data_IF_691663936125
#
_entry.id   IF_691663936125
#
_cell.length_a   1.000
_cell.length_b   1.000
_cell.length_c   1.000
_cell.angle_alpha   90.00
_cell.angle_beta   90.00
_cell.angle_gamma   90.00
#
_symmetry.space_group_name_H-M   'P 1'
#
loop_
_entity.id
_entity.type
_entity.pdbx_description
1 polymer ?
#
# COMPACT_ATOMS: atom_id res chain seq x y z
N UNK A 1 2.39 2.94 -28.48
CA UNK A 1 1.81 3.67 -28.03
C UNK A 1 0.18 4.26 -27.30
N UNK A 2 -0.49 2.48 -27.51
CA UNK A 2 -1.22 2.27 -26.64
C UNK A 2 -1.05 1.15 -25.44
N UNK A 3 -0.11 0.34 -25.70
CA UNK A 3 0.17 -0.56 -24.85
C UNK A 3 1.17 0.08 -23.66
N UNK A 4 1.68 1.18 -23.21
CA UNK A 4 2.32 1.76 -22.15
C UNK A 4 1.62 2.06 -21.35
N UNK A 5 0.42 2.43 -22.00
CA UNK A 5 -0.48 3.27 -20.56
C UNK A 5 -1.56 2.19 -20.57
N UNK A 6 -1.87 0.49 -21.75
CA UNK A 6 -2.61 -0.02 -20.69
C UNK A 6 -1.88 -1.10 -19.81
N UNK A 7 -0.66 -1.36 -20.07
CA UNK A 7 0.83 -1.83 -18.97
C UNK A 7 0.25 -1.11 -17.62
N UNK A 8 -0.03 -0.09 -17.87
CA UNK A 8 -0.01 0.83 -16.47
C UNK A 8 -1.33 0.58 -15.54
N UNK A 9 -2.39 0.73 -16.52
CA UNK A 9 -3.98 0.57 -16.39
C UNK A 9 -3.85 -0.78 -15.51
N UNK A 10 -3.25 -1.79 -16.36
CA UNK A 10 -3.27 -3.14 -15.91
C UNK A 10 -2.52 -3.56 -14.50
N UNK A 11 -1.34 -2.53 -14.51
CA UNK A 11 -1.07 -2.84 -13.27
C UNK A 11 -1.50 -2.28 -11.59
N UNK A 12 -2.59 -1.03 -11.94
CA UNK A 12 -3.67 -0.32 -11.17
C UNK A 12 -4.73 -1.41 -10.97
N UNK A 13 -5.30 -2.27 -11.72
CA UNK A 13 -6.11 -3.10 -11.68
C UNK A 13 -5.71 -4.54 -11.13
N UNK A 14 -4.41 -5.18 -11.28
CA UNK A 14 -3.91 -5.40 -10.56
C UNK A 14 -3.93 -5.62 -9.26
N UNK A 15 -3.34 -4.45 -8.95
CA UNK A 15 -3.20 -4.16 -7.50
C UNK A 15 -4.31 -4.24 -6.37
N UNK A 16 -5.52 -3.58 -7.39
CA UNK A 16 -7.09 -3.68 -6.43
C UNK A 16 -7.41 -5.42 -6.31
N UNK A 17 -7.75 -5.59 -7.34
CA UNK A 17 -7.34 -7.54 -7.20
C UNK A 17 -6.42 -7.74 -6.09
N UNK A 18 -5.53 -7.46 -5.84
CA UNK A 18 -4.58 -7.90 -5.12
C UNK A 18 -5.13 -7.46 -3.52
N UNK A 19 -5.75 -6.37 -3.13
CA UNK A 19 -6.12 -5.85 -2.40
C UNK A 19 -7.58 -6.66 -1.67
N UNK A 20 -8.42 -7.18 -2.73
CA UNK A 20 -9.65 -8.28 -2.92
C UNK A 20 -9.15 -9.32 -2.05
N UNK A 21 -8.07 -9.51 -2.96
CA UNK A 21 -7.79 -10.98 -2.66
C UNK A 21 -7.36 -11.42 -1.04
N UNK A 22 -6.62 -10.39 -0.91
CA UNK A 22 -6.20 -10.45 0.54
C UNK A 22 -6.88 -10.69 1.72
N UNK A 23 -7.65 -9.25 1.47
CA UNK A 23 -9.22 -9.75 2.37
C UNK A 23 -9.90 -10.84 2.15
N UNK A 24 -9.83 -11.69 0.96
CA UNK A 24 -10.66 -12.89 0.93
C UNK A 24 -10.05 -14.41 1.27
N UNK A 25 -8.60 -14.23 1.29
CA UNK A 25 -7.28 -14.93 2.22
C UNK A 25 -7.36 -14.71 3.50
N UNK A 26 -7.23 -13.60 3.83
CA UNK A 26 -7.83 -13.41 5.57
C UNK A 26 -9.28 -14.66 5.96
N UNK A 27 -9.96 -14.10 5.52
CA UNK A 27 -11.48 -14.90 5.52
C UNK A 27 -11.45 -16.20 5.82
N UNK A 28 -10.69 -16.99 5.18
CA UNK A 28 -10.06 -18.45 4.99
C UNK A 28 -9.69 -18.81 6.57
N UNK A 29 -9.55 -17.63 7.45
CA UNK A 29 -8.80 -17.94 8.55
C UNK A 29 -7.28 -18.52 9.27
N UNK A 30 -6.59 -18.52 7.94
CA UNK A 30 -5.64 -19.69 8.01
C UNK A 30 -4.27 -18.57 8.06
N UNK A 31 -3.72 -18.66 9.27
CA UNK A 31 -1.87 -17.78 9.50
C UNK A 31 -1.51 -18.84 8.35
N UNK A 32 -1.26 -19.92 7.85
CA UNK A 32 -0.56 -20.12 7.53
C UNK A 32 -0.24 -19.82 5.61
N UNK A 33 -1.30 -19.06 5.36
CA UNK A 33 -1.65 -18.11 4.11
C UNK A 33 0.04 -17.11 4.37
N UNK A 34 0.13 -16.89 5.64
CA UNK A 34 1.10 -15.63 5.53
C UNK A 34 2.11 -15.58 4.80
N UNK A 35 2.66 -16.83 4.41
CA UNK A 35 3.14 -16.33 2.67
C UNK A 35 2.94 -16.14 1.65
N UNK A 36 2.26 -16.68 1.23
CA UNK A 36 1.48 -15.99 0.34
C UNK A 36 0.92 -14.50 -0.06
N UNK A 37 0.21 -13.98 1.27
CA UNK A 37 -0.03 -12.55 1.90
C UNK A 37 1.24 -11.54 1.55
N UNK A 38 2.07 -12.21 2.12
CA UNK A 38 3.10 -11.18 2.15
C UNK A 38 4.30 -11.10 0.89
N UNK A 39 3.82 -11.95 -0.22
CA UNK A 39 4.25 -12.41 -1.59
C UNK A 39 3.32 -11.36 -2.23
N UNK A 40 1.97 -11.47 -2.45
CA UNK A 40 0.92 -10.44 -2.92
C UNK A 40 1.51 -8.97 -2.39
N UNK A 41 1.58 -8.71 -1.04
CA UNK A 41 2.19 -7.32 -1.22
C UNK A 41 2.98 -6.47 -1.40
N UNK A 42 4.11 -8.17 -2.03
CA UNK A 42 5.69 -7.39 -2.37
C UNK A 42 5.14 -7.80 -3.76
N UNK A 43 4.58 -8.08 -4.25
CA UNK A 43 4.33 -7.82 -5.93
C UNK A 43 3.28 -6.46 -6.20
N UNK A 44 2.42 -6.33 -5.48
CA UNK A 44 1.83 -5.05 -5.02
C UNK A 44 2.65 -3.67 -5.68
N UNK A 45 3.52 -3.90 -4.34
CA UNK A 45 4.55 -2.82 -4.12
C UNK A 45 5.29 -2.97 -5.56
N UNK A 46 6.12 -4.26 -5.77
CA UNK A 46 6.86 -3.96 -7.19
C UNK A 46 5.82 -3.28 -8.50
N UNK A 47 4.78 -3.95 -8.24
CA UNK A 47 3.85 -2.98 -9.54
C UNK A 47 3.81 -1.70 -9.49
N UNK A 48 3.09 -1.17 -8.83
CA UNK A 48 3.52 0.38 -8.52
C UNK A 48 4.74 1.07 -8.53
N UNK A 49 5.85 0.42 -8.34
CA UNK A 49 7.16 1.29 -8.11
C UNK A 49 7.38 1.15 -9.63
N UNK A 50 6.55 0.53 -10.47
CA UNK A 50 7.22 0.10 -11.73
C UNK A 50 6.13 1.13 -12.97
N UNK A 51 5.21 1.57 -12.38
CA UNK A 51 3.98 2.09 -13.01
C UNK A 51 4.45 3.43 -13.49
N UNK A 52 5.22 4.06 -12.40
CA UNK A 52 5.64 5.56 -12.64
C UNK A 52 6.77 5.65 -13.65
N UNK A 53 7.82 5.09 -13.65
CA UNK A 53 8.61 5.05 -14.66
C UNK A 53 8.28 4.65 -16.34
N UNK A 54 7.26 3.64 -16.17
CA UNK A 54 6.54 3.14 -17.49
C UNK A 54 5.54 4.34 -18.16
N UNK A 55 5.25 5.12 -17.23
CA UNK A 55 4.07 5.77 -17.39
C UNK A 55 4.39 7.05 -17.70
N UNK A 56 5.85 7.63 -17.39
CA UNK A 56 6.62 8.72 -18.03
C UNK A 56 7.63 8.10 -19.31
N UNK A 57 7.72 7.43 -19.77
CA UNK A 57 8.11 6.74 -21.53
C UNK A 57 7.10 7.32 -22.49
N UNK A 58 5.76 7.67 -21.63
CA UNK A 58 4.67 7.61 -22.61
C UNK A 58 5.21 9.39 -23.18
N UNK A 59 5.06 9.81 -24.46
CA UNK A 59 4.72 11.05 -25.16
C UNK A 59 3.91 11.54 -24.96
N UNK A 60 2.80 11.39 -24.09
CA UNK A 60 1.48 12.28 -24.52
C UNK A 60 1.60 12.83 -22.77
N UNK A 61 1.69 13.85 -22.74
CA UNK A 61 1.67 14.67 -20.98
C UNK A 61 0.68 14.59 -20.32
N UNK A 62 -0.59 13.76 -20.40
CA UNK A 62 -1.73 13.33 -19.93
C UNK A 62 -2.31 12.26 -19.25
N UNK A 63 -2.43 12.90 -17.75
CA UNK A 63 -2.30 11.81 -16.74
C UNK A 63 -3.40 10.26 -17.09
N UNK A 64 -3.10 9.43 -17.32
CA UNK A 64 -4.31 8.48 -17.60
C UNK A 64 -5.76 8.74 -16.85
N UNK A 65 -6.89 8.15 -17.22
CA UNK A 65 -7.94 8.57 -16.32
C UNK A 65 -8.10 7.33 -15.14
N UNK A 66 -7.33 6.33 -15.54
CA UNK A 66 -6.75 5.49 -14.42
C UNK A 66 -5.64 5.66 -13.30
N UNK A 67 -4.62 6.56 -13.53
CA UNK A 67 -3.54 6.83 -13.05
C UNK A 67 -4.24 7.71 -12.32
N UNK A 68 -5.45 8.70 -11.94
CA UNK A 68 -6.28 9.06 -10.76
C UNK A 68 -6.62 8.45 -10.18
N UNK A 69 -6.69 7.05 -10.31
CA UNK A 69 -7.30 6.07 -9.13
C UNK A 69 -6.49 5.03 -8.84
N UNK A 70 -5.03 5.17 -8.97
CA UNK A 70 -4.24 4.80 -8.17
C UNK A 70 -3.82 4.53 -6.82
N UNK A 71 -4.04 5.37 -6.21
CA UNK A 71 -4.89 6.58 -4.81
C UNK A 71 -5.96 5.15 -4.31
N UNK A 72 -7.03 4.88 -5.30
CA UNK A 72 -8.06 3.91 -4.67
C UNK A 72 -7.45 2.17 -5.00
N UNK A 73 -6.65 2.27 -5.49
CA UNK A 73 -6.17 0.89 -5.94
C UNK A 73 -5.26 0.29 -4.46
N UNK A 74 -4.15 1.29 -4.13
CA UNK A 74 -3.39 1.07 -3.23
C UNK A 74 -4.14 1.18 -1.59
N UNK A 75 -5.29 2.00 -1.62
CA UNK A 75 -6.28 1.87 -0.36
C UNK A 75 -6.95 0.39 -0.06
N UNK A 76 -7.16 -0.05 -1.46
CA UNK A 76 -7.87 -1.03 -1.52
C UNK A 76 -6.54 -2.14 -1.02
N UNK A 77 -5.29 -2.37 -1.37
CA UNK A 77 -4.14 -2.68 -0.99
C UNK A 77 -4.10 -3.35 0.31
N UNK A 78 -4.58 -1.79 0.88
CA UNK A 78 -4.38 -1.20 2.35
C UNK A 78 -5.44 -2.11 3.02
N UNK A 79 -6.66 -1.72 2.92
CA UNK A 79 -7.74 -2.48 3.32
C UNK A 79 -7.74 -3.78 3.43
N UNK A 80 -7.12 -4.45 2.23
CA UNK A 80 -6.83 -5.90 2.41
C UNK A 80 -6.14 -6.66 3.24
N UNK A 81 -5.13 -5.71 3.29
CA UNK A 81 -3.87 -6.02 4.35
C UNK A 81 -3.99 -5.93 5.52
N UNK A 82 -4.90 -4.87 6.02
CA UNK A 82 -5.65 -5.18 7.36
C UNK A 82 -6.98 -6.28 7.51
N UNK A 83 -7.22 -6.11 6.40
CA UNK A 83 -8.72 -7.10 6.09
C UNK A 83 -8.02 -8.67 6.97
N UNK A 84 -6.78 -8.88 5.99
CA UNK A 84 -5.46 -10.10 5.98
C UNK A 84 -5.41 -10.37 7.53
N UNK A 85 -4.82 -9.28 8.19
CA UNK A 85 -4.16 -9.66 9.36
C UNK A 85 -5.90 -9.25 10.27
N UNK A 86 -6.65 -9.03 10.20
CA UNK A 86 -7.75 -9.31 11.24
C UNK A 86 -8.48 -10.46 11.21
N UNK A 87 -8.71 -10.86 9.84
CA UNK A 87 -9.52 -12.41 9.65
C UNK A 87 -8.69 -13.30 10.11
N UNK A 88 -7.35 -13.64 9.42
CA UNK A 88 -6.46 -14.13 10.03
C UNK A 88 -5.85 -14.65 11.78
N UNK A 89 -6.12 -13.79 12.15
CA UNK A 89 -6.37 -13.25 13.75
C UNK A 89 -5.08 -13.33 14.01
N UNK A 90 -4.51 -12.37 13.00
CA UNK A 90 -2.99 -11.69 13.52
C UNK A 90 -3.11 -10.27 14.62
N UNK A 91 -4.47 -9.82 14.40
CA UNK A 91 -4.68 -8.76 15.31
C UNK A 91 -6.05 -8.97 15.89
N UNK A 92 -6.72 -8.44 17.00
CA UNK A 92 -7.73 -8.66 17.58
C UNK A 92 -8.80 -7.95 16.93
N UNK A 93 -9.67 -8.40 17.02
CA UNK A 93 -11.58 -7.34 16.12
C UNK A 93 -11.56 -6.41 17.01
N UNK A 94 -11.22 -5.82 18.51
CA UNK A 94 -11.64 -4.15 18.87
C UNK A 94 -10.12 -3.35 18.39
N UNK A 95 -8.84 -3.95 18.51
CA UNK A 95 -7.98 -3.10 17.52
C UNK A 95 -8.09 -2.91 16.20
N UNK A 96 -8.60 -4.02 15.31
CA UNK A 96 -9.21 -3.93 13.69
C UNK A 96 -9.69 -2.98 13.71
N UNK A 97 -11.11 -2.90 14.82
CA UNK A 97 -12.30 -2.13 14.26
C UNK A 97 -11.62 -0.60 14.80
N UNK A 98 -11.31 -0.16 15.73
CA UNK A 98 -10.72 1.06 16.07
C UNK A 98 -9.91 1.92 15.17
N UNK A 99 -8.90 1.47 14.39
CA UNK A 99 -7.59 1.49 13.29
C UNK A 99 -9.01 1.66 12.52
N UNK A 100 -9.76 0.74 11.83
CA UNK A 100 -10.73 1.04 10.65
C UNK A 100 -11.75 2.47 10.83
N UNK A 101 -12.41 2.41 12.07
CA UNK A 101 -12.84 3.84 12.49
C UNK A 101 -12.47 5.00 12.47
N UNK A 102 -11.12 4.99 13.27
CA UNK A 102 -10.67 6.02 13.06
C UNK A 102 -9.61 6.52 11.76
N UNK A 103 -9.29 5.62 10.40
CA UNK A 103 -8.87 5.68 9.40
C UNK A 103 -10.05 6.03 8.91
N UNK A 104 -11.41 5.54 8.64
CA UNK A 104 -12.45 6.30 8.08
C UNK A 104 -12.71 8.15 8.77
N UNK A 105 -12.41 7.98 9.67
CA UNK A 105 -12.89 8.99 10.15
C UNK A 105 -12.10 10.30 10.08
N UNK A 106 -10.65 9.80 10.17
CA UNK A 106 -9.58 10.85 9.69
C UNK A 106 -10.03 10.98 8.40
N UNK A 107 -9.88 9.91 7.21
CA UNK A 107 -9.85 10.41 6.19
C UNK A 107 -11.09 11.27 5.71
N UNK A 108 -12.38 11.32 6.05
CA UNK A 108 -13.35 11.48 5.75
C UNK A 108 -13.32 13.19 6.51
N UNK A 109 -12.44 13.22 7.33
CA UNK A 109 -12.60 14.86 7.95
C UNK A 109 -11.56 15.80 7.20
N UNK A 110 -10.33 15.58 7.00
CA UNK A 110 -9.11 15.64 6.64
C UNK A 110 -9.04 16.06 5.41
N UNK A 111 -9.94 14.55 4.58
CA UNK A 111 -9.19 14.44 3.05
C UNK A 111 -8.26 14.61 2.21
N UNK A 112 -7.11 14.46 3.36
CA UNK A 112 -5.93 14.15 3.48
C UNK A 112 -5.28 13.40 2.36
N UNK A 113 -4.48 13.00 1.42
CA UNK A 113 -3.74 12.31 0.61
C UNK A 113 -2.72 12.02 1.46
N UNK A 114 -2.15 12.65 2.76
CA UNK A 114 -1.26 12.36 3.50
C UNK A 114 -1.38 11.47 4.39
N UNK A 115 -2.92 11.52 5.18
CA UNK A 115 -3.38 10.63 5.59
C UNK A 115 -3.72 9.41 5.14
N UNK A 116 -4.44 9.58 4.34
CA UNK A 116 -4.08 8.43 3.41
C UNK A 116 -2.91 7.12 3.47
N UNK A 117 -1.28 8.13 3.28
CA UNK A 117 -0.48 7.63 2.98
C UNK A 117 0.14 7.19 4.85
N UNK A 118 -0.34 7.79 5.32
CA UNK A 118 -0.35 7.35 7.01
C UNK A 118 -0.74 6.24 7.41
N UNK A 119 -2.04 6.08 6.88
CA UNK A 119 -2.64 4.42 7.11
C UNK A 119 -2.57 3.35 6.25
N UNK A 120 -1.75 3.60 5.06
CA UNK A 120 -0.89 2.69 4.53
C UNK A 120 -0.11 2.16 5.44
N UNK A 121 1.03 3.39 5.39
CA UNK A 121 2.37 2.94 6.16
C UNK A 121 1.61 2.28 7.61
N UNK A 122 0.75 2.51 8.34
CA UNK A 122 0.43 1.29 9.52
C UNK A 122 -0.08 0.46 9.29
N UNK A 123 -0.38 0.09 8.15
CA UNK A 123 -0.75 -1.33 7.70
C UNK A 123 -0.13 -2.13 7.09
N UNK A 124 0.94 -1.57 6.22
CA UNK A 124 2.12 -2.34 5.76
C UNK A 124 3.50 -2.30 6.85
N UNK A 125 3.50 -1.96 8.11
CA UNK A 125 4.29 -1.65 9.16
C UNK A 125 3.66 -2.87 9.97
N UNK A 126 2.77 -3.01 10.30
CA UNK A 126 1.75 -4.03 10.98
C UNK A 126 1.96 -5.45 10.33
N UNK A 127 1.63 -5.75 9.05
CA UNK A 127 2.72 -6.87 8.20
C UNK A 127 3.60 -7.01 8.08
N UNK A 128 5.12 -6.12 8.20
CA UNK A 128 6.29 -6.54 8.19
C UNK A 128 6.36 -7.08 9.38
N UNK A 129 5.61 -6.37 10.94
CA UNK A 129 6.15 -6.96 11.78
C UNK A 129 5.23 -8.29 12.02
N UNK A 130 3.81 -8.07 11.59
CA UNK A 130 3.94 -9.73 11.89
C UNK A 130 4.44 -11.09 11.09
N UNK A 131 5.63 -10.64 9.74
CA UNK A 131 6.16 -11.51 9.29
C UNK A 131 7.48 -11.48 9.79
N UNK A 132 7.73 -10.55 10.37
CA UNK A 132 9.23 -10.65 11.27
C UNK A 132 8.54 -11.87 12.74
N UNK A 133 7.62 -11.47 13.32
CA UNK A 133 7.16 -12.69 13.93
C UNK A 133 7.09 -14.48 13.85
N UNK A 134 6.39 -14.47 12.47
CA UNK A 134 5.81 -15.86 12.07
C UNK A 134 6.67 -16.27 10.41
N UNK A 135 7.42 -15.47 9.96
CA UNK A 135 7.64 -15.62 8.81
C UNK A 135 8.61 -14.84 8.41
N UNK A 136 9.97 -15.06 8.90
CA UNK A 136 10.99 -13.99 9.25
C UNK A 136 11.54 -14.00 7.40
N UNK A 137 11.80 -15.33 7.23
CA UNK A 137 12.19 -15.00 5.58
C UNK A 137 11.55 -14.07 4.46
N UNK A 138 9.89 -13.79 4.82
CA UNK A 138 8.95 -12.62 4.25
C UNK A 138 9.26 -11.44 4.62
N UNK A 139 9.70 -11.10 5.89
CA UNK A 139 10.25 -10.07 6.68
C UNK A 139 10.74 -9.27 5.91
N UNK A 140 11.65 -9.99 5.95
CA UNK A 140 13.59 -9.73 5.00
C UNK A 140 13.17 -9.59 3.84
N UNK A 141 12.59 -10.35 3.07
CA UNK A 141 12.35 -9.94 1.72
C UNK A 141 11.90 -8.63 1.72
N UNK A 142 10.49 -8.33 2.58
CA UNK A 142 10.01 -7.16 2.45
C UNK A 142 10.50 -5.95 2.53
N UNK A 143 11.52 -5.61 3.50
CA UNK A 143 12.45 -4.94 4.00
C UNK A 143 13.23 -4.85 3.11
N UNK A 144 14.05 -5.88 2.44
CA UNK A 144 14.92 -5.62 1.60
C UNK A 144 14.44 -4.75 0.04
N UNK A 145 13.30 -5.03 0.16
CA UNK A 145 12.85 -4.26 -1.21
C UNK A 145 12.71 -2.68 -1.02
N UNK A 146 12.05 -2.54 0.20
CA UNK A 146 11.70 -0.92 0.49
C UNK A 146 13.44 -0.73 0.50
N UNK A 147 14.12 -1.22 0.96
CA UNK A 147 15.95 -0.72 0.84
C UNK A 147 16.16 -0.32 -0.17
N UNK A 148 15.43 -1.04 -1.28
CA UNK A 148 15.64 -1.36 -2.47
C UNK A 148 15.67 0.35 -3.08
N UNK A 149 14.25 -0.18 -2.94
CA UNK A 149 13.55 1.16 -3.63
C UNK A 149 14.08 2.86 -2.83
N UNK A 150 14.27 2.43 -2.10
CA UNK A 150 14.88 3.82 -1.34
C UNK A 150 16.07 4.37 -1.57
N UNK A 151 16.89 3.45 -1.87
CA UNK A 151 18.38 3.09 -2.37
C UNK A 151 18.33 3.91 -4.02
N UNK A 152 17.29 3.26 -4.67
CA UNK A 152 17.52 3.51 -6.17
C UNK A 152 16.58 5.18 -6.45
N UNK A 153 15.49 5.46 -5.44
CA UNK A 153 14.93 6.91 -5.53
C UNK A 153 15.39 7.69 -4.39
N UNK A 154 16.73 7.47 -3.81
CA UNK A 154 17.36 8.30 -2.55
C UNK A 154 17.76 9.70 -3.61
N UNK A 155 17.47 10.57 -4.41
CA UNK A 155 17.72 11.54 -4.73
C UNK A 155 16.51 12.59 -4.75
N UNK A 156 15.30 11.63 -4.85
CA UNK A 156 13.73 12.56 -4.79
C UNK A 156 13.48 11.94 -2.97
N UNK A 157 13.57 11.09 -2.39
CA UNK A 157 13.09 10.47 -1.04
C UNK A 157 13.34 11.67 -0.41
N UNK A 158 14.22 12.40 0.38
CA UNK A 158 13.84 13.39 1.47
C UNK A 158 13.40 14.78 1.11
N UNK A 159 13.39 14.54 -0.24
CA UNK A 159 12.34 15.79 -0.63
C UNK A 159 10.81 15.64 0.09
N UNK A 160 10.22 13.89 -0.75
CA UNK A 160 9.18 13.68 -0.74
C UNK A 160 8.35 12.92 1.03
N UNK A 161 9.55 12.65 1.40
CA UNK A 161 9.47 12.77 3.09
C UNK A 161 9.12 13.82 4.00
N UNK A 162 9.73 14.82 3.13
CA UNK A 162 9.81 16.32 4.03
C UNK A 162 7.98 16.99 3.57
N UNK A 163 7.75 16.55 2.22
CA UNK A 163 6.53 17.21 2.00
C UNK A 163 5.33 16.10 2.87
N UNK A 164 5.71 15.06 2.94
CA UNK A 164 4.90 14.14 3.92
C UNK A 164 4.98 14.88 5.23
N UNK A 165 5.90 14.85 5.96
CA UNK A 165 6.18 15.65 7.06
C UNK A 165 5.52 16.82 7.57
N UNK A 166 5.66 17.69 6.39
CA UNK A 166 5.00 18.72 6.42
C UNK A 166 3.25 18.83 6.32
N UNK A 167 2.99 18.09 5.52
CA UNK A 167 1.74 17.21 5.11
C UNK A 167 0.73 17.22 6.41
N UNK A 168 1.35 16.37 7.25
CA UNK A 168 1.30 15.79 8.76
C UNK A 168 0.71 16.95 9.44
N UNK A 169 1.97 17.64 9.31
CA UNK A 169 2.17 18.87 10.76
C UNK A 169 0.89 19.75 10.25
N UNK A 170 1.12 20.26 9.11
CA UNK A 170 -0.24 21.55 8.58
C UNK A 170 -1.37 21.29 9.24
N UNK A 171 -2.06 19.66 9.19
CA UNK A 171 -3.39 19.08 9.73
C UNK A 171 -3.55 18.97 11.28
N UNK A 172 -2.58 19.01 12.35
CA UNK A 172 -2.30 19.32 13.64
C UNK A 172 -2.49 21.33 13.83
N UNK A 173 -2.03 22.13 12.90
CA UNK A 173 -2.35 23.35 13.41
C UNK A 173 -3.27 24.07 12.91
N UNK A 174 -4.48 23.31 12.37
CA UNK A 174 -5.84 23.70 11.83
C UNK A 174 -6.67 24.06 12.91
#
# INVERSE_FOLDING_TARGET
MFREKTIADVLTVARFLIGVYLFWLGSLGERATLSLAASLLWLAWVTDVLDGPIARRSPIPTISRIGRHDLHADMTVTAGTWGYLWLSGFIGTSLAFIVAVLAILLIWYTRSIHVCSAVQATSYGTMLYTCFANAPFYGWALVSWLALVVGVTWPRFPQKASEFLHGIASLIRQ
#
